data_IF_047409128678
#
_entry.id   IF_047409128678
#
_cell.length_a   1.000
_cell.length_b   1.000
_cell.length_c   1.000
_cell.angle_alpha   90.00
_cell.angle_beta   90.00
_cell.angle_gamma   90.00
#
_symmetry.space_group_name_H-M   'P 1'
#
loop_
_entity.id
_entity.type
_entity.pdbx_description
1 polymer ?
#
# COMPACT_ATOMS: atom_id res chain seq x y z
N UNK A 1 -35.94 -24.14 13.72
CA UNK A 1 -36.11 -24.18 12.09
C UNK A 1 -38.08 -24.00 12.34
N UNK A 2 -38.60 -23.17 11.91
CA UNK A 2 -40.15 -23.22 11.37
C UNK A 2 -40.61 -23.47 10.29
N UNK A 3 -41.61 -24.12 10.28
CA UNK A 3 -42.17 -24.77 8.71
C UNK A 3 -44.13 -24.86 9.07
N UNK A 4 -44.19 -24.74 8.03
CA UNK A 4 -45.62 -24.17 7.54
C UNK A 4 -45.91 -24.47 6.26
N UNK A 5 -46.52 -25.69 5.51
CA UNK A 5 -46.48 -26.02 4.70
C UNK A 5 -47.90 -26.99 4.38
N UNK A 6 -48.30 -27.17 3.00
CA UNK A 6 -49.02 -28.17 2.66
C UNK A 6 -49.06 -29.03 1.40
N UNK A 7 -49.07 -30.06 1.53
CA UNK A 7 -48.30 -31.26 0.60
C UNK A 7 -49.69 -32.19 0.38
N UNK A 8 -49.26 -32.52 -0.61
CA UNK A 8 -50.23 -34.03 -1.03
C UNK A 8 -49.06 -34.97 -1.02
N UNK A 9 -49.66 -36.08 -0.36
CA UNK A 9 -48.87 -37.32 -0.65
C UNK A 9 -49.28 -38.13 -1.71
N UNK A 10 -49.03 -38.69 -2.27
CA UNK A 10 -48.86 -39.63 -4.00
C UNK A 10 -49.68 -40.93 -3.10
N UNK A 11 -50.46 -41.74 -4.18
CA UNK A 11 -51.11 -43.43 -3.64
C UNK A 11 -49.58 -43.85 -3.96
N UNK A 12 -49.09 -43.86 -4.82
CA UNK A 12 -47.62 -44.33 -5.34
C UNK A 12 -46.57 -44.02 -4.53
N UNK A 13 -47.03 -44.07 -3.24
CA UNK A 13 -45.77 -43.72 -2.12
C UNK A 13 -44.97 -44.94 -1.49
N UNK A 14 -43.59 -45.86 -1.48
CA UNK A 14 -43.42 -46.96 -0.78
C UNK A 14 -43.62 -46.58 0.70
N UNK A 15 -44.44 -47.83 0.72
CA UNK A 15 -44.60 -48.11 2.17
C UNK A 15 -43.61 -49.08 2.51
N UNK A 16 -43.34 -48.88 4.12
CA UNK A 16 -42.35 -49.87 4.57
C UNK A 16 -43.56 -50.31 6.07
N UNK A 17 -43.64 -51.74 5.23
CA UNK A 17 -44.47 -52.56 6.26
C UNK A 17 -45.55 -52.15 7.18
N UNK A 18 -46.54 -51.86 6.26
CA UNK A 18 -48.03 -51.27 6.47
C UNK A 18 -49.52 -52.50 5.85
N UNK A 19 -50.31 -53.09 6.03
CA UNK A 19 -51.25 -53.72 5.47
C UNK A 19 -52.49 -52.77 5.01
N UNK A 20 -52.56 -51.52 5.15
CA UNK A 20 -53.44 -50.77 4.89
C UNK A 20 -53.51 -50.38 2.99
N UNK A 21 -54.63 -50.42 2.44
CA UNK A 21 -53.89 -49.47 1.18
C UNK A 21 -53.74 -48.08 1.28
N UNK A 22 -53.26 -47.83 0.48
CA UNK A 22 -52.60 -46.20 -0.03
C UNK A 22 -53.66 -45.21 -0.64
N UNK A 23 -54.03 -44.02 0.16
CA UNK A 23 -54.93 -43.27 -0.22
C UNK A 23 -53.78 -41.74 -0.26
N UNK A 24 -54.14 -41.05 -1.58
CA UNK A 24 -53.66 -39.91 -1.33
C UNK A 24 -54.37 -39.04 -0.60
N UNK A 25 -53.55 -38.01 -0.09
CA UNK A 25 -54.12 -37.34 1.13
C UNK A 25 -53.51 -35.58 1.02
N UNK A 26 -53.85 -34.94 1.52
CA UNK A 26 -53.69 -33.36 1.07
C UNK A 26 -53.33 -33.09 2.65
N UNK A 27 -52.44 -32.46 3.35
CA UNK A 27 -52.55 -32.31 4.92
C UNK A 27 -51.90 -31.27 5.01
N UNK A 28 -51.78 -30.31 5.90
CA UNK A 28 -51.05 -29.15 6.49
C UNK A 28 -49.94 -30.05 7.27
N UNK A 29 -48.72 -29.56 7.40
CA UNK A 29 -47.03 -29.47 8.67
C UNK A 29 -47.17 -28.27 9.00
N UNK A 30 -47.20 -28.42 10.10
CA UNK A 30 -46.82 -27.48 10.75
C UNK A 30 -45.44 -27.96 11.80
N UNK A 31 -44.40 -27.18 12.22
CA UNK A 31 -42.91 -27.35 12.89
C UNK A 31 -42.54 -26.41 13.40
N UNK A 32 -42.00 -26.64 14.22
CA UNK A 32 -41.20 -25.83 15.12
C UNK A 32 -39.98 -26.89 16.03
N UNK A 33 -39.06 -26.19 15.45
CA UNK A 33 -37.74 -27.19 16.08
C UNK A 33 -36.51 -26.59 16.34
N UNK A 34 -35.68 -27.18 17.05
CA UNK A 34 -34.22 -27.30 17.26
C UNK A 34 -33.60 -27.92 16.74
N UNK A 35 -32.21 -27.80 15.64
CA UNK A 35 -31.32 -28.83 15.14
C UNK A 35 -30.09 -28.86 15.47
N UNK A 36 -29.22 -29.50 16.08
CA UNK A 36 -27.79 -29.67 15.90
C UNK A 36 -27.12 -30.30 15.70
N UNK A 37 -25.96 -29.87 14.98
CA UNK A 37 -25.19 -30.42 14.32
C UNK A 37 -23.70 -30.53 14.59
N UNK A 38 -23.01 -31.76 14.81
CA UNK A 38 -21.66 -31.70 15.10
C UNK A 38 -20.74 -32.70 14.30
N UNK A 39 -20.07 -32.03 13.57
CA UNK A 39 -19.20 -32.98 12.94
C UNK A 39 -17.85 -33.23 13.76
N UNK A 40 -17.64 -34.92 13.77
CA UNK A 40 -16.46 -35.04 14.77
C UNK A 40 -14.83 -35.41 14.10
N UNK A 41 -14.07 -34.11 14.41
CA UNK A 41 -13.00 -34.05 13.34
C UNK A 41 -12.19 -34.93 13.43
N UNK A 42 -12.17 -36.17 12.92
CA UNK A 42 -10.92 -37.06 13.13
C UNK A 42 -10.30 -37.23 11.45
N UNK A 43 -10.46 -36.12 10.50
CA UNK A 43 -9.29 -36.03 9.72
C UNK A 43 -8.49 -34.64 9.36
N UNK A 44 -8.83 -34.00 10.40
CA UNK A 44 -8.60 -32.66 11.55
C UNK A 44 -8.79 -31.60 9.89
N UNK A 45 -10.04 -31.80 9.31
CA UNK A 45 -10.69 -31.04 8.52
C UNK A 45 -11.34 -29.51 8.69
N UNK A 46 -11.90 -29.89 10.35
CA UNK A 46 -12.03 -28.56 10.88
C UNK A 46 -11.49 -28.06 11.60
N UNK A 47 -10.36 -28.88 12.31
CA UNK A 47 -9.14 -28.06 13.00
C UNK A 47 -8.32 -26.86 11.68
N UNK A 48 -8.06 -27.58 10.44
CA UNK A 48 -7.37 -26.79 9.77
C UNK A 48 -8.34 -25.38 8.83
N UNK A 49 -9.68 -25.70 8.67
CA UNK A 49 -10.79 -24.78 8.35
C UNK A 49 -10.45 -23.83 9.77
N UNK A 50 -10.31 -23.88 11.03
CA UNK A 50 -10.06 -22.98 12.15
C UNK A 50 -9.15 -21.88 11.71
N UNK A 51 -8.07 -23.05 11.67
CA UNK A 51 -6.24 -22.28 11.29
C UNK A 51 -6.27 -21.70 10.55
N UNK A 52 -6.80 -22.08 8.94
CA UNK A 52 -7.08 -21.14 7.70
C UNK A 52 -7.53 -20.23 7.91
N UNK A 53 -8.54 -19.56 8.95
CA UNK A 53 -9.60 -18.53 9.17
C UNK A 53 -8.50 -17.98 10.31
N UNK A 54 -7.94 -18.46 11.08
CA UNK A 54 -6.71 -17.34 11.67
C UNK A 54 -5.78 -16.79 11.39
N UNK A 55 -5.45 -17.66 10.23
CA UNK A 55 -4.47 -17.02 9.71
C UNK A 55 -4.34 -15.95 8.70
N UNK A 56 -5.99 -15.89 7.87
CA UNK A 56 -6.57 -14.80 7.31
C UNK A 56 -6.90 -13.83 8.08
N UNK A 57 -7.40 -14.04 9.36
CA UNK A 57 -7.30 -12.45 10.38
C UNK A 57 -6.12 -11.89 10.68
N UNK A 58 -4.75 -12.95 10.86
CA UNK A 58 -3.26 -12.00 10.71
C UNK A 58 -2.83 -11.98 9.90
N UNK A 59 -2.98 -12.35 8.54
CA UNK A 59 -3.36 -11.43 7.23
C UNK A 59 -3.63 -10.22 6.91
N UNK A 60 -5.11 -10.43 6.95
CA UNK A 60 -5.35 -8.67 7.26
C UNK A 60 -5.22 -7.77 8.22
N UNK A 61 -4.71 -8.14 9.29
CA UNK A 61 -4.21 -7.41 10.30
C UNK A 61 -2.50 -6.94 9.82
N UNK A 62 -1.53 -7.65 8.89
CA UNK A 62 -0.67 -7.01 8.42
C UNK A 62 -0.51 -6.66 7.17
N UNK A 63 -2.01 -7.17 6.21
CA UNK A 63 -1.77 -6.01 5.67
C UNK A 63 -2.28 -4.71 5.82
N UNK A 64 -3.46 -4.59 7.28
CA UNK A 64 -3.36 -3.11 7.39
C UNK A 64 -2.04 -2.44 7.81
N UNK A 65 -1.35 -2.66 8.40
CA UNK A 65 -0.63 -2.14 8.67
C UNK A 65 1.02 -1.74 7.59
N UNK A 66 0.61 -3.16 6.38
CA UNK A 66 1.36 -2.42 5.03
C UNK A 66 0.30 -1.04 4.66
N UNK A 67 -0.58 -1.20 4.77
CA UNK A 67 -1.19 0.34 3.94
C UNK A 67 -1.04 1.69 4.89
N UNK A 68 -1.00 1.53 6.34
CA UNK A 68 -0.52 2.46 6.95
C UNK A 68 0.74 3.27 6.59
N UNK A 69 2.02 2.18 6.77
CA UNK A 69 2.76 2.34 6.19
C UNK A 69 3.31 3.13 5.00
N UNK A 70 2.47 2.80 4.01
CA UNK A 70 2.89 3.01 2.11
C UNK A 70 1.93 4.19 2.65
N UNK A 71 0.89 4.93 3.24
CA UNK A 71 0.28 6.08 3.10
C UNK A 71 1.28 6.77 4.13
N UNK A 72 1.80 6.61 5.17
CA UNK A 72 2.95 6.97 5.95
C UNK A 72 4.06 7.57 5.03
N UNK A 73 4.44 6.88 4.71
CA UNK A 73 5.78 7.02 3.27
C UNK A 73 5.28 7.88 2.34
N UNK A 74 3.87 7.62 1.63
CA UNK A 74 3.76 8.29 0.48
C UNK A 74 3.64 10.01 0.99
N UNK A 75 2.64 10.25 1.86
CA UNK A 75 2.61 11.17 2.90
C UNK A 75 3.96 12.03 2.99
N UNK A 76 4.88 11.60 3.73
CA UNK A 76 6.24 12.02 3.90
C UNK A 76 6.73 12.44 2.53
N UNK A 77 6.74 11.68 1.64
CA UNK A 77 6.74 11.52 -0.22
C UNK A 77 6.77 12.57 -0.35
N UNK A 78 5.27 13.19 -0.13
CA UNK A 78 4.48 14.09 -0.97
C UNK A 78 4.70 15.51 0.13
N UNK A 79 5.07 15.64 0.83
CA UNK A 79 5.63 16.80 1.88
C UNK A 79 7.10 17.39 1.62
N UNK A 80 7.86 15.91 1.18
CA UNK A 80 9.53 16.37 1.02
C UNK A 80 9.69 17.01 -0.14
N UNK A 81 8.92 16.63 -1.04
CA UNK A 81 8.65 16.85 -2.80
C UNK A 81 7.63 18.34 -2.51
N UNK A 82 6.65 18.75 -1.80
CA UNK A 82 6.38 20.06 -1.68
C UNK A 82 7.81 21.23 -1.10
N UNK A 83 8.11 20.46 -0.24
CA UNK A 83 9.55 21.50 0.30
C UNK A 83 10.63 21.57 -0.30
N UNK A 84 10.87 20.67 -1.07
CA UNK A 84 11.82 20.73 -2.06
C UNK A 84 11.67 21.78 -3.47
N UNK A 85 10.35 22.15 -3.85
CA UNK A 85 10.07 22.80 -4.69
C UNK A 85 10.19 24.37 -3.83
N UNK A 86 9.60 24.49 -3.17
CA UNK A 86 9.78 25.44 -2.21
C UNK A 86 11.30 26.14 -2.20
N UNK A 87 12.20 25.13 -1.78
CA UNK A 87 13.54 25.44 -2.10
C UNK A 87 14.14 26.03 -3.31
N UNK A 88 13.49 25.36 -4.20
CA UNK A 88 13.73 25.64 -6.50
C UNK A 88 12.81 26.68 -6.30
N UNK A 89 11.76 27.62 -5.60
CA UNK A 89 11.45 28.23 -5.96
C UNK A 89 12.15 30.11 -5.57
N UNK A 90 12.68 29.27 -4.44
CA UNK A 90 13.48 31.05 -3.57
C UNK A 90 14.89 31.07 -4.49
N UNK A 91 15.71 29.74 -4.78
CA UNK A 91 16.37 29.77 -5.66
C UNK A 91 16.18 30.46 -6.99
N UNK A 92 15.22 30.21 -7.56
CA UNK A 92 14.98 30.88 -9.04
C UNK A 92 14.36 32.70 -8.67
N UNK A 93 13.84 33.09 -7.50
CA UNK A 93 13.58 34.05 -6.82
C UNK A 93 14.35 35.18 -6.61
N UNK A 94 16.07 34.39 -6.14
CA UNK A 94 17.42 34.86 -5.77
C UNK A 94 18.00 35.00 -7.34
N UNK A 95 17.88 34.11 -8.64
CA UNK A 95 18.47 34.14 -9.85
C UNK A 95 17.31 35.70 -10.17
N UNK A 96 16.00 36.05 -10.32
CA UNK A 96 15.43 36.97 -11.00
C UNK A 96 15.51 38.53 -10.20
N UNK A 97 16.01 38.50 -9.12
CA UNK A 97 16.67 39.61 -8.62
C UNK A 97 18.10 39.79 -9.03
N UNK A 98 18.84 38.92 -9.40
CA UNK A 98 20.31 39.08 -9.69
C UNK A 98 20.11 39.38 -11.38
N UNK A 99 19.49 38.54 -12.31
CA UNK A 99 18.68 39.29 -13.25
C UNK A 99 18.64 40.20 -14.15
N UNK A 100 17.41 40.69 -13.05
CA UNK A 100 17.26 42.13 -12.75
C UNK A 100 17.83 43.47 -12.53
N UNK A 101 18.86 43.33 -11.75
CA UNK A 101 20.29 44.08 -11.25
C UNK A 101 20.83 44.34 -12.36
N UNK A 102 21.53 42.98 -12.87
CA UNK A 102 22.02 42.95 -14.65
C UNK A 102 21.08 43.74 -15.68
N UNK A 103 20.01 43.78 -16.00
CA UNK A 103 18.71 43.70 -17.26
C UNK A 103 18.80 45.43 -16.66
N UNK A 104 19.35 46.20 -15.53
CA UNK A 104 19.50 47.52 -14.74
C UNK A 104 20.37 48.04 -15.45
N UNK A 105 21.74 47.69 -15.38
CA UNK A 105 22.16 48.13 -15.57
C UNK A 105 22.78 47.93 -17.40
N UNK A 106 22.36 47.10 -17.79
CA UNK A 106 22.51 46.78 -19.36
C UNK A 106 21.28 48.26 -20.35
N UNK A 107 20.48 48.77 -19.30
CA UNK A 107 19.40 49.49 -19.74
C UNK A 107 20.04 50.70 -19.84
N UNK A 108 20.45 51.18 -18.43
CA UNK A 108 21.79 51.99 -18.33
C UNK A 108 22.27 52.39 -19.31
N UNK A 109 23.40 51.50 -19.67
CA UNK A 109 24.27 51.50 -20.56
C UNK A 109 23.89 51.58 -21.96
N UNK A 110 22.93 51.12 -22.61
CA UNK A 110 22.06 51.59 -23.53
C UNK A 110 21.87 52.63 -24.16
N UNK A 111 21.24 53.55 -22.49
CA UNK A 111 20.37 54.71 -22.96
C UNK A 111 21.72 55.85 -22.82
N UNK A 112 22.94 55.65 -22.35
CA UNK A 112 23.92 56.11 -22.31
C UNK A 112 24.90 55.82 -23.89
N UNK A 113 24.68 55.30 -24.64
CA UNK A 113 25.08 54.93 -25.76
C UNK A 113 26.39 54.05 -25.73
N UNK A 114 26.53 53.37 -24.79
CA UNK A 114 27.87 52.40 -24.35
C UNK A 114 27.41 51.10 -24.40
N UNK A 115 26.20 50.74 -24.57
CA UNK A 115 25.86 49.62 -24.54
C UNK A 115 24.77 48.77 -26.00
N UNK A 116 24.62 47.60 -26.31
CA UNK A 116 23.76 47.61 -27.29
C UNK A 116 22.34 46.79 -27.18
N UNK A 117 21.06 47.63 -28.04
CA UNK A 117 19.73 47.03 -27.70
C UNK A 117 20.07 45.45 -27.32
N UNK A 118 20.48 44.48 -28.30
CA UNK A 118 21.07 43.14 -28.05
C UNK A 118 21.17 42.65 -26.79
N UNK A 119 22.20 43.74 -25.91
CA UNK A 119 22.26 43.25 -24.74
C UNK A 119 20.96 43.45 -23.13
N UNK A 120 20.54 44.39 -23.74
CA UNK A 120 19.13 44.74 -22.96
C UNK A 120 18.11 43.46 -23.47
N UNK A 121 18.03 42.76 -25.09
CA UNK A 121 17.00 41.82 -25.39
C UNK A 121 17.78 40.29 -24.59
N UNK A 122 18.93 39.99 -24.80
CA UNK A 122 18.57 38.86 -24.22
C UNK A 122 19.01 38.80 -22.92
N UNK A 123 19.22 39.85 -21.43
CA UNK A 123 18.87 40.12 -20.92
C UNK A 123 17.68 39.90 -20.40
N UNK A 124 16.90 40.31 -20.93
CA UNK A 124 15.30 40.24 -20.68
C UNK A 124 14.47 39.28 -20.99
N UNK A 125 15.26 38.33 -22.30
CA UNK A 125 14.53 37.04 -22.48
C UNK A 125 15.04 35.91 -21.48
N UNK A 126 16.45 36.03 -21.20
CA UNK A 126 16.60 35.05 -19.71
C UNK A 126 16.02 35.23 -18.63
N UNK A 127 14.84 36.42 -17.88
CA UNK A 127 14.15 37.00 -17.01
C UNK A 127 13.28 36.19 -17.34
N UNK A 128 12.78 35.96 -18.33
CA UNK A 128 11.04 35.89 -18.76
C UNK A 128 11.25 34.45 -19.14
N UNK A 129 12.38 33.70 -19.17
CA UNK A 129 12.81 31.98 -19.41
C UNK A 129 12.53 31.81 -17.78
N UNK A 130 13.18 32.67 -17.28
CA UNK A 130 13.20 31.75 -15.73
C UNK A 130 11.59 32.24 -14.81
N UNK A 131 10.88 33.20 -15.06
CA UNK A 131 9.90 33.06 -15.38
C UNK A 131 8.95 32.12 -15.04
N UNK A 132 9.19 31.75 -17.06
CA UNK A 132 8.25 31.00 -17.44
C UNK A 132 8.35 29.56 -16.14
N UNK A 133 9.69 29.39 -15.76
CA UNK A 133 9.88 27.91 -14.59
C UNK A 133 9.56 28.32 -13.17
N UNK A 134 9.37 29.60 -12.78
CA UNK A 134 8.67 29.57 -11.48
C UNK A 134 6.93 28.95 -11.78
N UNK A 135 6.41 29.66 -13.16
CA UNK A 135 5.19 29.26 -12.75
C UNK A 135 4.76 27.91 -13.08
N UNK A 136 5.68 27.29 -13.78
CA UNK A 136 5.47 26.00 -13.76
C UNK A 136 5.90 24.92 -12.55
N UNK A 137 7.34 25.62 -11.91
CA UNK A 137 6.93 25.08 -10.43
C UNK A 137 5.82 25.20 -9.50
N UNK A 138 5.21 26.33 -9.17
CA UNK A 138 4.41 26.81 -8.58
C UNK A 138 3.14 25.84 -9.05
N UNK A 139 2.97 25.45 -10.13
CA UNK A 139 2.30 24.04 -10.59
C UNK A 139 2.02 23.03 -10.09
N UNK A 140 3.52 22.68 -10.25
CA UNK A 140 4.25 21.31 -9.17
C UNK A 140 3.64 21.53 -7.69
N UNK A 141 3.97 22.75 -7.23
CA UNK A 141 3.72 23.21 -5.99
C UNK A 141 2.35 22.92 -5.58
N UNK A 142 1.54 23.04 -6.24
CA UNK A 142 0.08 22.88 -6.01
C UNK A 142 0.03 21.42 -6.20
N UNK A 143 -0.23 20.66 -6.82
CA UNK A 143 -0.15 19.23 -7.47
C UNK A 143 0.18 18.29 -5.72
N UNK A 144 1.26 18.77 -5.50
CA UNK A 144 1.63 18.32 -4.35
C UNK A 144 0.93 18.61 -3.03
N UNK A 145 0.61 19.80 -2.65
CA UNK A 145 0.03 20.48 -1.70
C UNK A 145 -1.72 19.84 -1.52
N UNK A 146 -2.25 19.83 -3.45
CA UNK A 146 -3.38 18.70 -3.38
C UNK A 146 -3.55 17.61 -2.74
N UNK A 147 -1.76 16.05 -3.57
CA UNK A 147 -1.69 14.95 -2.65
C UNK A 147 -1.50 15.11 -1.10
N UNK A 148 -1.06 16.18 -0.33
CA UNK A 148 -1.59 16.33 0.77
C UNK A 148 -2.70 16.23 1.73
N UNK A 149 -3.28 17.27 1.04
CA UNK A 149 -4.98 17.53 1.25
C UNK A 149 -5.62 15.79 1.39
N UNK A 150 -5.57 15.37 -0.01
CA UNK A 150 -5.98 14.24 -0.04
C UNK A 150 -5.70 12.77 1.12
N UNK A 151 -4.20 13.06 1.33
CA UNK A 151 -3.99 12.24 2.01
C UNK A 151 -3.98 12.29 3.49
N UNK A 152 -4.26 13.67 3.84
CA UNK A 152 -4.99 13.59 5.43
C UNK A 152 -6.34 13.95 5.10
N UNK A 153 -7.31 13.28 4.31
CA UNK A 153 -8.53 12.83 4.13
C UNK A 153 -9.32 14.72 4.09
N UNK A 154 -8.51 15.74 3.89
CA UNK A 154 -8.85 17.61 4.02
C UNK A 154 -9.37 17.56 2.14
N UNK A 155 -10.62 18.06 2.09
CA UNK A 155 -11.06 18.70 0.73
C UNK A 155 -9.74 20.13 0.11
N UNK A 156 -9.21 19.96 -0.91
CA UNK A 156 -7.91 20.54 -1.59
C UNK A 156 -8.33 21.99 -1.63
N UNK A 157 -9.75 22.30 -1.83
CA UNK A 157 -9.44 24.31 -1.45
C UNK A 157 -9.84 24.55 -0.57
N UNK A 158 -9.92 23.78 0.87
CA UNK A 158 -9.10 24.17 2.32
C UNK A 158 -8.26 23.84 2.75
N UNK A 159 -7.44 22.72 1.83
CA UNK A 159 -5.92 22.67 2.78
C UNK A 159 -4.77 23.69 2.03
N UNK A 160 -4.26 23.93 3.33
CA UNK A 160 -2.71 25.35 2.50
C UNK A 160 -1.51 24.93 3.50
N UNK A 161 -0.39 24.92 3.29
CA UNK A 161 0.81 24.77 3.43
C UNK A 161 1.57 25.86 3.49
N UNK A 162 2.06 26.72 4.36
CA UNK A 162 2.92 28.00 3.98
C UNK A 162 4.22 27.64 3.29
N UNK A 163 4.72 28.19 2.25
CA UNK A 163 6.04 28.18 1.89
C UNK A 163 7.07 27.87 2.58
N UNK A 164 8.26 27.25 2.73
CA UNK A 164 9.19 27.48 3.72
C UNK A 164 10.18 26.91 2.74
N UNK A 165 11.18 27.39 2.80
CA UNK A 165 12.63 27.15 1.64
C UNK A 165 13.75 26.73 2.64
N UNK A 166 13.38 26.52 4.23
CA UNK A 166 14.27 26.35 4.63
C UNK A 166 15.25 24.30 4.60
N UNK A 167 16.54 24.97 4.59
CA UNK A 167 17.11 23.71 4.38
C UNK A 167 16.85 22.41 5.58
N UNK A 168 16.11 21.40 5.16
CA UNK A 168 16.51 19.97 5.95
C UNK A 168 17.31 18.95 5.56
N UNK A 169 17.59 18.24 6.60
CA UNK A 169 18.85 17.58 7.01
C UNK A 169 18.52 16.15 7.03
N UNK A 170 18.39 14.90 6.53
CA UNK A 170 17.75 13.47 6.68
C UNK A 170 17.96 13.15 7.69
N UNK A 171 17.18 12.11 8.97
CA UNK A 171 17.58 11.90 9.75
C UNK A 171 18.52 10.65 9.90
N UNK A 172 19.41 10.30 10.69
CA UNK A 172 20.17 9.33 10.58
C UNK A 172 19.41 8.54 10.94
N UNK A 173 19.56 7.39 9.39
CA UNK A 173 18.83 6.08 9.31
C UNK A 173 19.74 5.11 10.29
N UNK A 174 19.20 4.23 11.26
CA UNK A 174 20.04 3.16 11.77
C UNK A 174 19.95 2.08 10.81
N UNK A 175 21.44 1.78 10.08
CA UNK A 175 21.54 0.64 9.36
C UNK A 175 21.28 -0.56 10.05
N UNK A 176 20.90 -1.30 10.43
CA UNK A 176 20.03 -2.83 11.41
C UNK A 176 20.74 -3.35 10.41
N UNK A 177 21.16 -4.77 11.05
CA UNK A 177 21.46 -5.84 10.54
C UNK A 177 20.32 -6.59 9.38
N UNK A 178 20.81 -6.67 7.97
CA UNK A 178 19.71 -7.24 6.95
C UNK A 178 18.45 -8.26 7.11
N UNK A 179 18.86 -9.06 8.27
CA UNK A 179 18.01 -10.17 8.96
C UNK A 179 16.79 -10.03 9.93
N UNK A 180 17.17 -8.28 10.67
CA UNK A 180 16.34 -7.73 11.41
C UNK A 180 15.33 -7.06 10.71
N UNK A 181 15.26 -6.26 9.25
CA UNK A 181 14.72 -5.91 8.54
C UNK A 181 12.95 -6.69 8.21
N UNK A 182 13.71 -8.24 7.69
CA UNK A 182 12.86 -9.10 7.55
C UNK A 182 11.60 -9.56 8.60
N UNK A 183 12.13 -9.34 9.71
CA UNK A 183 10.44 -9.26 10.90
C UNK A 183 10.17 -8.49 11.04
N UNK A 184 10.49 -7.10 10.50
CA UNK A 184 10.14 -6.06 10.86
C UNK A 184 8.81 -5.38 9.79
N UNK A 185 8.98 -6.42 8.62
CA UNK A 185 7.93 -6.14 7.26
C UNK A 185 6.73 -6.26 7.27
N UNK A 186 5.76 -5.97 7.35
CA UNK A 186 4.08 -6.13 7.40
C UNK A 186 3.59 -6.70 6.09
N UNK A 187 4.59 -6.78 4.97
CA UNK A 187 4.41 -7.37 3.54
C UNK A 187 4.67 -8.46 3.57
N UNK A 188 5.65 -9.02 4.37
CA UNK A 188 6.67 -10.25 4.59
C UNK A 188 5.50 -10.71 5.76
N UNK A 189 4.97 -10.56 6.35
CA UNK A 189 4.06 -11.35 7.51
C UNK A 189 2.88 -11.47 6.85
N UNK A 190 2.10 -10.55 6.10
CA UNK A 190 1.11 -10.91 5.18
C UNK A 190 1.42 -12.47 4.25
N UNK A 191 2.49 -11.90 3.73
CA UNK A 191 3.09 -13.37 2.79
C UNK A 191 3.11 -14.33 3.25
N UNK A 192 3.53 -14.21 4.39
CA UNK A 192 4.01 -16.13 5.18
C UNK A 192 2.19 -16.07 5.69
N UNK A 193 1.54 -15.50 6.46
CA UNK A 193 0.02 -15.98 6.56
C UNK A 193 -0.37 -16.18 5.19
N UNK A 194 -0.41 -15.40 4.17
CA UNK A 194 -1.11 -16.31 3.13
C UNK A 194 -0.56 -17.56 2.96
N UNK A 195 0.67 -17.81 2.77
CA UNK A 195 0.92 -19.20 3.13
C UNK A 195 0.75 -20.39 3.86
N UNK A 196 0.22 -19.57 5.62
CA UNK A 196 -0.39 -20.37 6.26
C UNK A 196 -2.26 -20.86 5.66
N UNK A 197 -2.76 -20.20 5.33
CA UNK A 197 -3.85 -19.89 4.46
C UNK A 197 -4.03 -20.82 3.69
N UNK A 198 -3.48 -21.06 2.85
CA UNK A 198 -3.33 -22.24 1.28
C UNK A 198 -2.65 -23.33 1.96
N UNK A 199 -1.88 -23.15 2.75
CA UNK A 199 -2.00 -24.69 3.64
C UNK A 199 -2.58 -25.22 4.38
N UNK A 200 -3.81 -24.71 4.98
CA UNK A 200 -4.81 -24.76 5.70
C UNK A 200 -6.04 -25.38 4.85
N UNK A 201 -5.57 -24.99 3.46
CA UNK A 201 -6.80 -25.23 2.32
C UNK A 201 -6.16 -26.58 2.01
N UNK A 202 -4.99 -26.57 1.78
CA UNK A 202 -4.26 -28.49 1.12
C UNK A 202 -4.34 -29.20 2.53
N UNK A 203 -4.53 -28.90 3.66
CA UNK A 203 -5.00 -29.28 4.97
C UNK A 203 -6.63 -30.04 4.85
N UNK A 204 -6.89 -29.09 4.06
CA UNK A 204 -9.42 -29.19 3.96
C UNK A 204 -9.29 -30.53 3.00
N UNK A 205 -8.11 -29.96 1.50
CA UNK A 205 -8.22 -30.96 0.69
C UNK A 205 -7.66 -32.50 0.80
N UNK A 206 -6.62 -32.35 1.81
CA UNK A 206 -6.43 -33.67 2.41
C UNK A 206 -7.77 -34.68 3.43
N UNK A 207 -8.31 -34.17 3.92
CA UNK A 207 -8.95 -34.12 4.67
C UNK A 207 -10.26 -35.06 3.90
N UNK A 208 -10.64 -34.48 2.78
CA UNK A 208 -11.74 -35.21 1.77
C UNK A 208 -10.93 -36.54 1.32
N UNK A 209 -10.08 -36.86 1.51
CA UNK A 209 -9.79 -38.39 1.55
C UNK A 209 -10.29 -40.01 2.43
N UNK A 210 -10.61 -38.61 3.74
CA UNK A 210 -11.10 -39.38 5.22
C UNK A 210 -12.68 -39.85 5.05
N UNK A 211 -13.00 -40.48 6.01
CA UNK A 211 -14.30 -40.87 6.17
C UNK A 211 -15.00 -39.47 7.07
N UNK A 212 -15.63 -38.66 6.45
CA UNK A 212 -16.46 -37.49 7.64
C UNK A 212 -18.04 -38.31 8.15
N UNK A 213 -17.91 -37.88 10.10
CA UNK A 213 -18.39 -38.54 10.72
C UNK A 213 -19.51 -37.17 11.50
N UNK A 214 -20.68 -37.29 11.50
CA UNK A 214 -21.43 -36.22 11.46
C UNK A 214 -22.67 -36.59 12.49
N UNK A 215 -22.35 -36.18 14.00
CA UNK A 215 -23.39 -36.31 14.97
C UNK A 215 -24.68 -35.19 14.68
N UNK A 216 -25.90 -35.90 14.62
CA UNK A 216 -26.86 -34.82 14.13
C UNK A 216 -28.17 -35.23 15.52
N UNK A 217 -28.82 -33.81 15.64
CA UNK A 217 -30.01 -34.34 16.77
C UNK A 217 -31.24 -33.29 16.40
N UNK A 218 -32.26 -33.78 16.52
CA UNK A 218 -33.45 -32.43 16.18
C UNK A 218 -34.50 -33.06 17.49
N UNK A 219 -34.91 -31.81 18.17
CA UNK A 219 -36.15 -31.56 19.03
C UNK A 219 -36.98 -30.69 18.81
N UNK A 220 -38.14 -31.15 18.36
CA UNK A 220 -39.29 -30.39 17.90
C UNK A 220 -40.26 -30.43 18.09
N UNK A 221 -41.93 -29.93 17.63
CA UNK A 221 -43.24 -30.06 17.67
C UNK A 221 -43.13 -30.03 16.11
N UNK A 222 -44.68 -31.26 15.59
CA UNK A 222 -44.88 -31.13 14.81
C UNK A 222 -46.87 -31.69 14.53
N UNK A 223 -47.69 -30.86 13.59
CA UNK A 223 -48.64 -31.27 13.56
C UNK A 223 -49.65 -30.86 12.39
N UNK A 224 -50.30 -31.60 12.27
CA UNK A 224 -51.42 -30.95 11.41
C UNK A 224 -52.24 -29.80 11.17
N UNK A 225 -52.61 -30.15 12.98
CA UNK A 225 -53.17 -28.41 12.58
C UNK A 225 -52.37 -27.44 13.99
N UNK A 226 -52.43 -26.49 13.47
CA UNK A 226 -51.54 -25.45 14.71
C UNK A 226 -52.34 -25.15 15.87
N UNK A 227 -53.41 -25.63 16.45
CA UNK A 227 -54.11 -25.59 17.52
C UNK A 227 -52.78 -26.72 18.36
N UNK A 228 -53.19 -27.71 17.61
CA UNK A 228 -52.12 -29.14 18.43
C UNK A 228 -51.07 -29.20 18.46
N UNK A 229 -49.99 -28.38 17.90
CA UNK A 229 -48.97 -28.10 17.68
C UNK A 229 -48.22 -27.96 19.14
N UNK A 230 -48.52 -27.49 20.16
CA UNK A 230 -47.52 -27.51 21.52
C UNK A 230 -48.02 -29.23 22.24
N UNK A 231 -48.98 -29.56 21.63
CA UNK A 231 -49.67 -30.79 22.33
C UNK A 231 -48.51 -31.93 22.43
N UNK A 232 -48.43 -32.81 23.99
CA UNK A 232 -47.38 -33.99 23.96
C UNK A 232 -47.40 -34.99 22.69
N UNK A 233 -48.54 -35.24 22.07
CA UNK A 233 -48.15 -35.95 21.28
C UNK A 233 -47.42 -35.83 19.85
N UNK A 234 -47.15 -34.10 19.91
CA UNK A 234 -46.67 -33.69 19.06
C UNK A 234 -45.68 -33.23 19.09
N UNK A 235 -44.35 -33.79 19.78
CA UNK A 235 -43.24 -33.38 20.68
C UNK A 235 -42.16 -35.08 19.22
N UNK A 236 -41.72 -34.57 18.33
CA UNK A 236 -40.68 -34.95 17.66
C UNK A 236 -39.55 -34.89 18.37
N UNK A 237 -38.58 -36.16 18.04
CA UNK A 237 -37.04 -35.72 18.09
C UNK A 237 -36.46 -37.19 17.26
N UNK A 238 -34.97 -36.75 17.18
CA UNK A 238 -34.08 -37.89 16.38
C UNK A 238 -32.74 -37.85 16.99
N UNK A 239 -31.97 -38.78 16.92
CA UNK A 239 -30.27 -38.56 17.43
C UNK A 239 -30.32 -39.55 16.43
N UNK A 240 -28.97 -39.28 15.79
CA UNK A 240 -28.48 -40.02 14.58
C UNK A 240 -26.82 -39.72 14.23
N UNK A 241 -26.04 -40.70 13.64
CA UNK A 241 -24.82 -40.81 13.51
C UNK A 241 -24.55 -40.81 12.11
N UNK A 242 -23.98 -40.12 11.53
CA UNK A 242 -24.04 -39.81 9.54
C UNK A 242 -22.20 -40.41 9.45
N UNK A 243 -22.31 -41.16 8.57
CA UNK A 243 -20.83 -42.00 8.28
C UNK A 243 -20.86 -41.64 6.53
N UNK A 244 -19.89 -40.98 5.96
CA UNK A 244 -19.78 -40.40 4.38
C UNK A 244 -18.74 -40.90 4.11
N UNK A 245 -18.10 -41.50 3.51
CA UNK A 245 -17.01 -42.19 2.63
C UNK A 245 -17.37 -41.82 1.23
N UNK A 246 -16.77 -40.95 0.11
CA UNK A 246 -16.87 -41.37 -1.24
C UNK A 246 -15.92 -42.66 -1.65
N UNK A 247 -16.22 -43.88 -2.40
CA UNK A 247 -15.60 -44.65 -2.79
C UNK A 247 -15.17 -44.77 -4.13
N UNK A 248 -16.02 -43.90 -4.77
CA UNK A 248 -15.57 -43.57 -6.45
C UNK A 248 -16.50 -42.08 -6.41
N UNK A 249 -15.36 -41.72 -7.10
CA UNK A 249 -15.35 -40.07 -7.67
C UNK A 249 -15.03 -39.36 -8.66
N UNK A 250 -14.53 -40.19 -9.15
CA UNK A 250 -14.56 -39.59 -10.94
C UNK A 250 -12.81 -39.14 -10.80
N UNK A 251 -11.86 -39.35 -9.83
CA UNK A 251 -10.91 -38.60 -9.78
C UNK A 251 -10.74 -36.74 -8.74
N UNK A 252 -12.29 -36.90 -8.57
CA UNK A 252 -12.59 -35.14 -7.98
C UNK A 252 -11.64 -34.98 -6.99
N UNK A 253 -11.19 -35.93 -5.73
CA UNK A 253 -11.13 -35.12 -4.60
C UNK A 253 -9.47 -35.29 -4.84
N UNK A 254 -8.82 -35.95 -5.82
CA UNK A 254 -7.63 -36.22 -6.14
C UNK A 254 -6.96 -34.80 -6.73
N UNK A 255 -8.28 -34.29 -7.75
CA UNK A 255 -8.11 -33.36 -8.62
C UNK A 255 -7.97 -32.22 -7.52
N UNK A 256 -8.74 -31.94 -6.83
CA UNK A 256 -8.90 -30.88 -5.46
C UNK A 256 -7.98 -31.01 -4.58
N UNK A 257 -7.27 -31.82 -4.40
CA UNK A 257 -5.63 -31.82 -3.63
C UNK A 257 -4.89 -31.36 -4.49
N UNK A 258 -4.45 -31.69 -5.84
CA UNK A 258 -3.48 -31.44 -6.62
C UNK A 258 -3.71 -29.73 -6.62
N UNK A 259 -4.93 -29.38 -7.09
CA UNK A 259 -4.96 -27.77 -7.16
C UNK A 259 -4.61 -26.91 -5.75
N UNK A 260 -5.02 -27.20 -4.63
CA UNK A 260 -4.91 -26.74 -3.52
C UNK A 260 -2.99 -26.84 -2.90
N UNK A 261 -2.57 -27.76 -3.36
CA UNK A 261 -1.39 -28.29 -3.48
C UNK A 261 -0.45 -26.95 -4.48
N UNK A 262 -0.97 -26.95 -5.43
CA UNK A 262 -0.56 -25.85 -6.36
C UNK A 262 -0.57 -24.61 -6.34
N UNK A 263 -1.68 -24.57 -5.78
CA UNK A 263 -2.01 -23.22 -4.56
C UNK A 263 -0.69 -22.98 -3.49
N UNK A 264 -0.84 -23.96 -2.96
CA UNK A 264 -0.04 -23.64 -1.66
C UNK A 264 1.30 -23.23 -2.14
N UNK A 265 1.84 -24.17 -3.33
CA UNK A 265 3.52 -23.89 -4.33
C UNK A 265 3.61 -22.28 -4.65
N UNK A 266 2.56 -21.45 -5.22
CA UNK A 266 2.07 -20.26 -5.91
C UNK A 266 2.82 -19.25 -4.79
N UNK A 267 2.03 -19.48 -3.42
CA UNK A 267 2.07 -18.74 -2.23
C UNK A 267 3.20 -18.96 -1.94
N UNK A 268 4.49 -19.76 -1.69
CA UNK A 268 5.46 -19.97 -1.30
C UNK A 268 6.64 -19.33 -1.85
N UNK A 269 6.22 -19.52 -3.68
CA UNK A 269 6.99 -18.56 -4.56
C UNK A 269 6.65 -16.78 -4.63
N UNK A 270 5.14 -16.57 -3.92
CA UNK A 270 5.23 -15.21 -4.11
C UNK A 270 6.16 -14.90 -2.39
N UNK A 271 5.92 -15.75 -1.30
CA UNK A 271 6.75 -15.42 -0.10
C UNK A 271 8.05 -14.95 -0.48
N UNK A 272 9.02 -15.51 -1.20
CA UNK A 272 10.11 -15.75 -2.11
C UNK A 272 10.06 -14.22 -2.60
N UNK A 273 9.50 -14.40 -2.98
CA UNK A 273 9.68 -12.63 -4.63
C UNK A 273 9.47 -11.54 -2.96
N UNK A 274 8.80 -11.47 -2.39
CA UNK A 274 8.27 -10.22 -1.38
C UNK A 274 9.66 -10.44 -0.87
N UNK A 275 10.48 -11.16 0.18
CA UNK A 275 11.40 -11.16 0.74
C UNK A 275 12.80 -10.78 -0.21
N UNK A 276 12.83 -11.06 -1.99
CA UNK A 276 13.92 -10.47 -2.35
C UNK A 276 13.78 -9.27 -2.79
N UNK A 277 12.71 -8.79 -2.76
CA UNK A 277 12.42 -7.47 -3.14
C UNK A 277 12.63 -6.31 -2.45
N UNK A 278 12.21 -6.91 -0.66
CA UNK A 278 12.63 -6.43 0.19
C UNK A 278 14.11 -6.24 0.74
N UNK A 279 14.42 -7.42 0.74
CA UNK A 279 16.09 -6.99 0.50
C UNK A 279 17.10 -5.93 -0.59
N UNK A 280 16.37 -5.89 -1.86
CA UNK A 280 16.34 -5.41 -3.11
C UNK A 280 16.44 -3.99 -2.65
N UNK A 281 15.00 -3.69 -2.35
CA UNK A 281 14.74 -2.21 -1.37
C UNK A 281 16.07 -1.59 -0.21
N UNK A 282 16.03 -2.46 0.39
CA UNK A 282 17.19 -1.92 1.65
C UNK A 282 18.38 -1.62 0.96
N UNK A 283 18.81 -2.75 0.18
CA UNK A 283 20.29 -2.16 -0.20
C UNK A 283 20.67 -1.47 -1.38
N UNK A 284 19.36 -0.88 -2.36
CA UNK A 284 19.06 0.21 -3.00
C UNK A 284 18.98 1.35 -2.50
N UNK A 285 17.97 1.61 -1.23
CA UNK A 285 18.19 2.56 -0.39
C UNK A 285 19.73 3.20 0.07
N UNK A 286 20.43 2.17 0.51
CA UNK A 286 21.57 2.09 1.40
C UNK A 286 22.57 2.63 0.51
N UNK A 287 22.84 2.19 -0.86
CA UNK A 287 23.58 2.17 -1.75
C UNK A 287 22.98 3.78 -2.13
N UNK A 288 22.08 4.23 -2.16
CA UNK A 288 21.28 5.55 -2.91
C UNK A 288 21.61 6.59 -1.90
N UNK A 289 21.36 6.35 -0.33
CA UNK A 289 21.60 7.48 0.35
C UNK A 289 23.62 7.99 0.29
N UNK A 290 24.14 6.70 0.36
CA UNK A 290 25.42 7.03 0.27
C UNK A 290 25.63 7.84 -1.08
N UNK A 291 25.66 7.58 -2.21
CA UNK A 291 26.20 8.07 -3.28
C UNK A 291 25.43 9.67 -3.05
N UNK A 292 24.11 10.07 -2.97
CA UNK A 292 23.39 10.68 -2.76
C UNK A 292 24.22 12.41 -1.92
N UNK A 293 24.51 11.95 -0.97
CA UNK A 293 25.63 11.95 -0.05
C UNK A 293 26.84 12.99 -0.85
N UNK A 294 27.50 11.41 -1.33
CA UNK A 294 28.51 12.06 -2.03
C UNK A 294 28.59 13.39 -2.89
N UNK A 295 27.54 12.85 -3.94
CA UNK A 295 27.08 14.20 -5.07
C UNK A 295 26.51 15.06 -4.55
N UNK A 296 26.04 15.30 -3.42
CA UNK A 296 25.55 16.68 -3.03
C UNK A 296 26.68 17.22 -2.42
N UNK A 297 27.81 16.84 -1.12
CA UNK A 297 28.94 17.40 -0.94
C UNK A 297 29.66 18.21 -2.17
N UNK A 298 29.60 17.27 -3.56
CA UNK A 298 30.26 17.82 -4.91
C UNK A 298 29.60 18.98 -5.26
N UNK A 299 27.95 19.11 -4.95
CA UNK A 299 27.65 19.90 -5.77
C UNK A 299 27.89 21.04 -4.52
N UNK A 300 27.74 21.15 -3.62
CA UNK A 300 27.87 22.34 -2.81
C UNK A 300 29.43 23.35 -3.61
N UNK A 301 30.71 22.32 -3.65
CA UNK A 301 31.59 22.88 -3.94
C UNK A 301 31.02 23.32 -5.71
N UNK A 302 30.71 22.65 -6.36
CA UNK A 302 30.04 23.27 -8.17
C UNK A 302 29.56 24.60 -7.28
N UNK A 303 28.18 24.90 -6.51
CA UNK A 303 27.77 25.95 -6.34
C UNK A 303 28.47 27.20 -6.26
N UNK A 304 29.81 26.80 -5.22
CA UNK A 304 30.74 27.94 -4.69
C UNK A 304 31.53 28.59 -5.79
N UNK A 305 32.00 27.22 -6.80
CA UNK A 305 32.62 27.52 -7.74
C UNK A 305 32.34 28.37 -9.15
N UNK A 306 30.50 28.29 -8.67
CA UNK A 306 30.28 28.81 -10.11
C UNK A 306 30.13 30.14 -9.69
N UNK A 307 29.19 30.58 -8.55
CA UNK A 307 29.26 31.75 -7.74
C UNK A 307 30.89 32.83 -7.76
N UNK A 308 32.05 32.23 -7.24
CA UNK A 308 32.88 32.80 -8.08
C UNK A 308 33.27 33.70 -9.01
N UNK A 309 33.11 32.54 -9.76
CA UNK A 309 32.89 32.56 -11.40
C UNK A 309 31.61 33.86 -12.07
N UNK A 310 30.56 33.67 -11.11
CA UNK A 310 30.05 34.92 -11.82
C UNK A 310 30.60 36.27 -11.10
N UNK A 311 31.12 36.42 -9.80
CA UNK A 311 31.48 37.43 -9.02
C UNK A 311 33.02 38.08 -9.95
N UNK A 312 33.74 37.17 -10.61
CA UNK A 312 34.87 37.80 -11.35
C UNK A 312 34.19 37.99 -12.63
N UNK A 313 33.00 37.79 -13.60
CA UNK A 313 32.71 38.35 -14.65
C UNK A 313 31.84 39.34 -13.88
N UNK A 314 31.57 39.53 -13.24
CA UNK A 314 30.60 40.48 -12.74
C UNK A 314 31.79 42.06 -12.58
N UNK A 315 32.87 41.63 -11.87
CA UNK A 315 34.03 42.97 -11.97
C UNK A 315 34.34 43.20 -12.89
N UNK A 316 34.57 42.33 -14.06
CA UNK A 316 35.36 42.40 -15.02
C UNK A 316 34.23 42.98 -15.98
N UNK A 317 32.91 43.18 -16.04
CA UNK A 317 31.95 43.58 -16.99
C UNK A 317 31.71 45.00 -16.38
N UNK A 318 31.46 45.16 -14.86
CA UNK A 318 31.42 46.75 -14.60
C UNK A 318 32.80 47.22 -14.64
N UNK A 319 33.83 46.67 -15.18
CA UNK A 319 35.04 47.71 -15.84
C UNK A 319 35.31 47.71 -17.35
N UNK A 320 34.34 46.60 -17.83
CA UNK A 320 34.02 47.56 -19.31
C UNK A 320 35.09 46.14 -20.40
N UNK A 321 35.60 45.05 -19.61
CA UNK A 321 36.28 44.02 -20.34
C UNK A 321 36.29 43.10 -20.54
N UNK A 322 34.79 42.88 -20.14
CA UNK A 322 33.97 41.52 -19.95
C UNK A 322 32.33 41.70 -21.10
N UNK A 323 31.88 40.93 -22.02
CA UNK A 323 30.72 41.17 -22.63
C UNK A 323 29.82 40.47 -21.71
N UNK A 324 28.60 41.39 -22.11
CA UNK A 324 26.89 40.49 -20.85
C UNK A 324 26.89 39.29 -21.41
N UNK A 325 27.06 39.06 -22.51
CA UNK A 325 26.96 37.34 -22.58
C UNK A 325 27.75 36.61 -21.81
N UNK A 326 28.83 37.12 -21.50
CA UNK A 326 29.88 36.47 -20.56
C UNK A 326 28.69 35.81 -19.01
N UNK A 327 28.48 37.45 -18.33
CA UNK A 327 27.62 37.70 -17.34
C UNK A 327 26.13 36.88 -17.67
N UNK A 328 25.55 36.70 -18.37
CA UNK A 328 24.53 35.63 -18.85
C UNK A 328 24.74 34.30 -18.73
N UNK A 329 25.66 33.85 -19.30
CA UNK A 329 26.36 32.29 -19.31
C UNK A 329 26.89 32.25 -17.71
N UNK A 330 27.34 33.19 -17.05
CA UNK A 330 27.59 33.03 -15.80
C UNK A 330 26.67 33.00 -14.88
N UNK A 331 25.50 33.47 -14.77
CA UNK A 331 24.33 33.46 -14.92
C UNK A 331 23.77 32.20 -14.23
N UNK A 332 23.48 31.77 -15.71
CA UNK A 332 22.75 29.92 -16.09
C UNK A 332 23.45 29.30 -15.36
N UNK A 333 24.92 29.10 -15.38
CA UNK A 333 25.33 28.15 -14.92
C UNK A 333 25.69 27.86 -13.28
N UNK A 334 25.81 29.49 -12.80
CA UNK A 334 25.40 29.69 -11.24
C UNK A 334 23.89 28.71 -10.89
N UNK A 335 22.88 29.02 -11.62
CA UNK A 335 21.55 28.76 -11.47
C UNK A 335 20.79 27.45 -11.56
N UNK A 336 21.60 26.85 -12.91
CA UNK A 336 21.85 25.54 -13.03
C UNK A 336 22.74 24.59 -12.13
N UNK A 337 23.56 24.88 -11.12
CA UNK A 337 24.45 24.55 -9.94
C UNK A 337 23.61 24.70 -8.53
N UNK A 338 22.78 25.78 -8.66
CA UNK A 338 21.98 25.95 -7.36
C UNK A 338 20.82 25.11 -7.20
N UNK A 339 20.29 24.71 -8.61
CA UNK A 339 18.82 23.85 -8.59
C UNK A 339 19.09 22.45 -8.45
N UNK A 340 20.48 22.57 -9.17
CA UNK A 340 21.03 20.75 -8.66
C UNK A 340 21.08 20.50 -7.87
N UNK A 341 21.56 21.14 -6.71
CA UNK A 341 22.16 21.23 -4.71
C UNK A 341 20.70 20.95 -4.50
N UNK A 342 19.67 22.23 -4.60
CA UNK A 342 18.11 21.55 -4.18
C UNK A 342 17.72 20.75 -4.56
N UNK A 343 17.58 19.83 -5.58
CA UNK A 343 17.12 18.87 -6.33
C UNK A 343 17.58 17.50 -5.43
N UNK A 344 19.35 17.75 -5.79
CA UNK A 344 19.81 16.38 -4.69
C UNK A 344 19.72 16.95 -2.69
N UNK A 345 19.17 17.82 -2.16
CA UNK A 345 18.80 17.84 -0.87
C UNK A 345 17.57 16.74 -0.66
N UNK A 346 16.23 17.51 -1.92
CA UNK A 346 15.38 16.63 -1.87
C UNK A 346 15.02 15.03 -2.30
N UNK A 347 16.10 14.52 -3.27
CA UNK A 347 16.00 13.16 -3.12
C UNK A 347 17.37 12.50 -2.24
N UNK A 348 17.80 13.12 -1.47
CA UNK A 348 18.07 12.60 -0.01
C UNK A 348 17.10 11.89 0.92
N UNK A 349 15.98 13.55 1.04
CA UNK A 349 14.96 13.23 1.76
C UNK A 349 14.38 12.27 1.26
N UNK A 350 14.06 12.04 0.01
CA UNK A 350 12.56 11.06 -0.31
C UNK A 350 13.41 9.55 -0.35
N UNK A 351 15.03 9.53 -0.63
CA UNK A 351 15.64 8.56 -0.07
C UNK A 351 15.60 7.47 1.14
N UNK A 352 15.79 8.60 2.18
CA UNK A 352 15.81 8.41 3.36
C UNK A 352 13.93 8.12 3.37
N UNK A 353 13.34 8.30 3.55
CA UNK A 353 11.44 7.88 3.42
C UNK A 353 11.60 6.32 2.70
N UNK A 354 12.23 6.38 1.66
CA UNK A 354 12.39 4.83 0.69
C UNK A 354 13.07 3.93 1.99
N UNK A 355 14.19 4.23 2.24
CA UNK A 355 15.07 3.29 3.08
C UNK A 355 13.61 3.22 4.56
N UNK A 356 13.19 4.26 5.00
CA UNK A 356 12.39 3.72 6.27
C UNK A 356 11.60 2.77 5.96
N UNK A 357 10.75 2.58 4.60
CA UNK A 357 9.87 2.20 4.74
C UNK A 357 10.50 1.14 4.19
N UNK A 358 11.57 0.68 2.96
CA UNK A 358 12.28 -0.62 3.14
C UNK A 358 12.47 -1.47 4.45
N UNK A 359 12.98 -0.79 5.44
CA UNK A 359 13.13 -1.13 6.47
C UNK A 359 12.14 -1.61 7.33
N UNK A 360 10.68 -1.23 7.28
CA UNK A 360 9.83 -1.83 7.60
C UNK A 360 8.72 -0.72 8.84
N UNK A 361 9.71 0.38 8.80
CA UNK A 361 9.22 2.03 9.79
C UNK A 361 9.32 1.38 11.08
N UNK A 362 8.38 2.24 12.14
CA UNK A 362 8.12 1.37 13.51
C UNK A 362 7.05 0.24 13.80
N UNK A 363 6.66 -0.66 12.50
CA UNK A 363 6.15 -1.70 12.84
C UNK A 363 6.51 -2.61 13.63
N UNK A 364 6.09 -3.22 14.77
CA UNK A 364 6.63 -4.28 15.43
C UNK A 364 5.53 -5.71 14.77
N UNK A 365 5.83 -7.33 14.94
CA UNK A 365 4.65 -7.97 14.78
C UNK A 365 4.23 -8.19 15.82
N UNK A 366 3.03 -8.61 15.62
CA UNK A 366 1.79 -9.08 17.26
C UNK A 366 2.15 -10.12 18.10
N UNK A 367 3.35 -11.11 17.32
CA UNK A 367 3.82 -12.54 17.85
C UNK A 367 4.91 -12.15 19.07
N UNK A 368 5.70 -10.71 18.44
CA UNK A 368 6.58 -9.95 19.62
C UNK A 368 5.68 -9.39 20.91
N UNK A 369 4.43 -8.75 20.72
CA UNK A 369 3.77 -8.33 21.54
C UNK A 369 3.07 -10.04 22.55
N UNK A 370 2.71 -10.53 22.08
CA UNK A 370 2.48 -11.83 22.33
C UNK A 370 2.90 -12.74 23.92
N UNK A 371 4.76 -12.22 23.45
CA UNK A 371 6.15 -12.84 24.25
C UNK A 371 5.96 -11.96 25.84
N UNK A 372 5.63 -10.54 25.88
CA UNK A 372 6.12 -9.49 26.68
C UNK A 372 4.76 -9.77 27.39
N UNK A 373 3.51 -10.47 27.54
CA UNK A 373 2.52 -10.21 28.29
C UNK A 373 2.96 -11.79 29.35
#
# INVERSE_FOLDING_TARGET
TSRAQRFRITENRPLNNYAAPNFSTTQNDFGLGLSASYEVDLSGRVASSIAGAQASLEQSAADLENVRLLLTADLATAYFNLRQTDIELDVLARAIDLQGRSLGLARTRHDLGAGSGLDVAQQQALIDTTLTQVDLLRRQRALFEHALATLTGTPAPLFSIAPDATEMTPPPVPLGVPSDVLERRPDIAAAERAMAVANAQLGIANAAFYPSITLGATLGQQSRDIETLFDRPSLVWSLGVNLLQPLIDGGRIRANFDFAQAGYEITVANYRRVVLNAMQEAEDGIIGLAALERASNQSRVSVASARRVLDLVNTRYEGGVASPLEVISAQQSLLTSERLAAQLVGQRLLTSVFLVKALGGDWESPQKLSSQQ
#
